data_IF_663581708894
#
_entry.id   IF_663581708894
#
_cell.length_a   1.000
_cell.length_b   1.000
_cell.length_c   1.000
_cell.angle_alpha   90.00
_cell.angle_beta   90.00
_cell.angle_gamma   90.00
#
_symmetry.space_group_name_H-M   'P 1'
#
loop_
_entity.id
_entity.type
_entity.pdbx_description
1 polymer ?
#
# COMPACT_ATOMS: atom_id res chain seq x y z
N UNK A 1 -36.85 2.60 25.68
CA UNK A 1 -35.28 2.24 26.67
C UNK A 1 -34.41 3.15 25.46
N UNK A 2 -33.96 4.22 25.88
CA UNK A 2 -32.55 4.77 25.01
C UNK A 2 -31.47 4.42 25.94
N UNK A 3 -30.83 3.63 25.20
CA UNK A 3 -29.60 2.59 25.12
C UNK A 3 -28.79 3.88 25.73
N UNK A 4 -27.92 3.43 27.18
CA UNK A 4 -27.59 4.62 27.67
C UNK A 4 -25.69 4.72 26.59
N UNK A 5 -26.12 5.46 26.09
CA UNK A 5 -24.36 5.56 24.68
C UNK A 5 -23.30 5.91 25.94
N UNK A 6 -22.69 4.84 26.41
CA UNK A 6 -21.15 5.06 27.48
C UNK A 6 -20.66 6.41 26.34
N UNK A 7 -20.01 6.99 27.47
CA UNK A 7 -19.22 8.27 26.86
C UNK A 7 -17.86 7.61 26.58
N UNK A 8 -17.45 7.81 24.83
CA UNK A 8 -16.73 7.58 24.07
C UNK A 8 -15.35 7.31 25.09
N UNK A 9 -14.36 6.24 24.90
CA UNK A 9 -13.36 5.95 25.87
C UNK A 9 -12.21 6.61 25.27
N UNK A 10 -11.07 6.70 26.02
CA UNK A 10 -9.96 7.78 25.40
C UNK A 10 -9.50 7.05 24.32
N UNK A 11 -9.51 5.96 23.88
CA UNK A 11 -9.06 5.27 22.43
C UNK A 11 -10.03 6.15 21.34
N UNK A 12 -11.47 6.23 21.85
CA UNK A 12 -12.26 6.83 20.67
C UNK A 12 -12.14 7.95 20.17
N UNK A 13 -11.75 8.59 21.41
CA UNK A 13 -11.32 10.38 21.48
C UNK A 13 -10.55 10.62 20.55
N UNK A 14 -9.39 10.04 20.35
CA UNK A 14 -8.49 10.18 19.52
C UNK A 14 -8.40 10.39 18.01
N UNK A 15 -9.78 9.72 17.42
CA UNK A 15 -10.51 9.63 15.98
C UNK A 15 -11.57 10.15 15.72
N UNK A 16 -11.57 10.84 15.01
CA UNK A 16 -12.73 11.48 14.16
C UNK A 16 -13.10 10.76 13.51
N UNK A 17 -12.99 10.06 12.90
CA UNK A 17 -13.92 8.79 12.46
C UNK A 17 -12.91 7.09 12.41
N UNK A 18 -14.10 6.70 12.89
CA UNK A 18 -13.96 5.30 12.65
C UNK A 18 -14.94 4.20 11.88
N UNK A 19 -13.98 3.21 11.33
CA UNK A 19 -14.78 2.42 10.65
C UNK A 19 -15.39 1.33 11.70
N UNK A 20 -16.08 0.85 10.96
CA UNK A 20 -17.02 -0.74 11.56
C UNK A 20 -15.54 -1.32 12.08
N UNK A 21 -15.76 -1.95 13.66
CA UNK A 21 -14.59 -2.30 14.27
C UNK A 21 -15.50 -3.50 15.15
N UNK A 22 -15.15 -4.70 15.06
CA UNK A 22 -13.51 -5.17 14.86
C UNK A 22 -13.27 -4.94 13.42
N UNK A 23 -12.03 -4.67 12.94
CA UNK A 23 -11.10 -5.12 11.70
C UNK A 23 -11.38 -6.35 11.34
N UNK A 24 -11.97 -7.16 10.01
CA UNK A 24 -12.01 -8.23 9.85
C UNK A 24 -10.80 -8.46 9.05
N UNK A 25 -9.64 -9.93 9.12
CA UNK A 25 -8.94 -10.26 8.04
C UNK A 25 -9.25 -11.09 7.72
N UNK A 26 -8.53 -11.74 5.87
CA UNK A 26 -9.21 -12.17 4.87
C UNK A 26 -9.96 -13.23 5.66
N UNK A 27 -11.62 -13.87 4.91
CA UNK A 27 -11.70 -14.95 5.47
C UNK A 27 -11.11 -16.02 4.72
N UNK A 28 -10.01 -16.40 4.14
CA UNK A 28 -9.53 -17.13 3.44
C UNK A 28 -8.64 -17.93 4.25
N UNK A 29 -8.40 -17.51 5.15
CA UNK A 29 -7.40 -18.19 6.47
C UNK A 29 -8.22 -18.52 8.15
N UNK A 30 -9.48 -18.55 7.80
CA UNK A 30 -10.78 -18.75 8.98
C UNK A 30 -10.91 -20.34 8.92
N UNK A 31 -11.78 -20.68 10.24
CA UNK A 31 -11.88 -21.93 9.97
C UNK A 31 -12.96 -22.53 11.46
N UNK A 32 -14.31 -22.53 10.63
CA UNK A 32 -14.42 -23.26 9.07
C UNK A 32 -14.54 -22.90 8.23
N UNK A 33 -14.73 -22.75 6.66
CA UNK A 33 -14.14 -21.92 5.74
C UNK A 33 -15.64 -21.52 5.35
N UNK A 34 -15.84 -20.24 5.03
CA UNK A 34 -17.23 -19.73 5.22
C UNK A 34 -17.29 -19.05 3.58
N UNK A 35 -17.49 -19.65 2.36
CA UNK A 35 -17.44 -19.53 0.92
C UNK A 35 -18.58 -18.29 0.32
N UNK A 36 -19.61 -17.94 1.35
CA UNK A 36 -20.29 -16.87 1.20
C UNK A 36 -19.29 -15.66 1.24
N UNK A 37 -18.48 -15.71 2.63
CA UNK A 37 -17.69 -14.35 2.72
C UNK A 37 -16.51 -14.52 1.89
N UNK A 38 -15.96 -15.20 1.30
CA UNK A 38 -14.59 -15.00 0.77
C UNK A 38 -15.29 -14.97 -0.78
N UNK A 39 -16.17 -15.32 -1.09
CA UNK A 39 -16.71 -14.64 -2.34
C UNK A 39 -16.86 -13.62 -2.44
N UNK A 40 -17.26 -12.85 -0.95
CA UNK A 40 -17.74 -11.35 -0.96
C UNK A 40 -16.96 -10.57 -0.87
N UNK A 41 -15.47 -10.69 -0.22
CA UNK A 41 -14.24 -10.60 -0.16
C UNK A 41 -13.90 -10.46 -1.54
N UNK A 42 -13.55 -11.45 -2.27
CA UNK A 42 -12.97 -11.18 -3.61
C UNK A 42 -14.02 -9.79 -4.42
N UNK A 43 -15.05 -10.31 -4.50
CA UNK A 43 -16.31 -9.06 -4.66
C UNK A 43 -15.52 -7.80 -5.05
N UNK A 44 -15.94 -7.86 -3.37
CA UNK A 44 -15.24 -6.23 -2.96
C UNK A 44 -13.92 -6.03 -3.67
N UNK A 45 -13.06 -6.42 -3.50
CA UNK A 45 -12.19 -5.89 -4.09
C UNK A 45 -11.49 -5.91 -5.99
N UNK A 46 -12.50 -6.96 -6.50
CA UNK A 46 -11.93 -7.09 -7.98
C UNK A 46 -13.00 -7.20 -8.61
N UNK A 47 -14.59 -7.07 -8.37
CA UNK A 47 -15.73 -7.25 -9.19
C UNK A 47 -16.86 -5.63 -9.42
N UNK A 48 -16.07 -4.91 -8.29
CA UNK A 48 -16.51 -3.55 -8.25
C UNK A 48 -15.22 -2.07 -8.92
N UNK A 49 -16.09 -1.14 -8.37
CA UNK A 49 -14.88 0.36 -8.74
C UNK A 49 -14.09 -0.59 -7.48
N UNK A 50 -12.83 -0.94 -7.81
CA UNK A 50 -12.06 -1.01 -6.35
C UNK A 50 -10.83 -1.15 -6.71
N UNK A 51 -9.96 -1.39 -6.14
CA UNK A 51 -8.70 -0.45 -6.46
C UNK A 51 -7.94 -1.81 -6.65
N UNK A 52 -7.59 -2.87 -6.64
CA UNK A 52 -7.63 -3.97 -7.85
C UNK A 52 -7.59 -3.95 -9.23
N UNK A 53 -9.02 -3.87 -9.50
CA UNK A 53 -9.59 -3.64 -10.65
C UNK A 53 -9.08 -2.36 -11.46
N UNK A 54 -9.02 -1.19 -10.48
CA UNK A 54 -8.71 -0.01 -11.54
C UNK A 54 -6.83 -0.23 -11.38
N UNK A 55 -6.30 -0.70 -10.49
CA UNK A 55 -5.06 -1.07 -11.14
C UNK A 55 -4.58 -1.92 -11.76
N UNK A 56 -5.42 -3.04 -11.92
CA UNK A 56 -5.32 -4.17 -13.06
C UNK A 56 -5.58 -2.98 -14.59
N UNK A 57 -6.79 -2.36 -14.46
CA UNK A 57 -7.15 -1.51 -15.93
C UNK A 57 -5.35 -0.36 -16.45
N UNK A 58 -5.33 0.02 -15.07
CA UNK A 58 -4.10 1.26 -15.56
C UNK A 58 -2.75 -0.12 -15.96
N UNK A 59 -2.95 -1.22 -15.43
CA UNK A 59 -1.49 -2.36 -15.99
C UNK A 59 -1.92 -2.56 -17.70
N UNK A 60 -3.24 -2.31 -18.06
CA UNK A 60 -3.27 -2.98 -19.45
C UNK A 60 -3.59 -1.93 -20.31
N UNK A 61 -4.27 -0.59 -19.59
CA UNK A 61 -3.72 0.98 -20.20
C UNK A 61 -2.09 0.79 -20.81
N UNK A 62 -1.43 0.47 -19.55
CA UNK A 62 0.62 0.91 -19.68
C UNK A 62 0.57 0.05 -20.96
N UNK A 63 0.26 -1.52 -20.31
CA UNK A 63 1.00 -2.64 -21.32
C UNK A 63 0.72 -2.26 -23.25
N UNK A 64 -0.51 -1.75 -23.26
CA UNK A 64 -0.80 -1.88 -24.81
C UNK A 64 -0.64 -0.42 -25.41
N UNK A 65 -0.90 0.85 -24.28
CA UNK A 65 -0.17 1.89 -25.23
C UNK A 65 1.43 2.44 -24.36
N UNK A 66 1.78 1.97 -23.76
CA UNK A 66 2.72 3.13 -22.79
C UNK A 66 3.63 2.24 -22.70
N UNK A 67 4.03 0.72 -23.19
CA UNK A 67 5.71 -0.30 -23.15
C UNK A 67 5.97 -0.39 -24.40
N UNK A 68 7.09 -0.05 -24.31
CA UNK A 68 8.03 -0.28 -25.33
C UNK A 68 7.73 -1.82 -25.79
N UNK A 69 8.20 -1.96 -26.96
CA UNK A 69 8.43 -3.80 -27.36
C UNK A 69 9.48 -4.43 -26.40
N UNK A 70 9.12 -5.21 -26.10
CA UNK A 70 10.34 -6.17 -25.04
C UNK A 70 11.17 -6.73 -25.68
N UNK A 71 11.28 -6.97 -27.00
CA UNK A 71 12.69 -6.48 -28.02
C UNK A 71 13.66 -5.61 -27.62
N UNK A 72 13.24 -4.20 -27.09
CA UNK A 72 14.66 -3.17 -27.32
C UNK A 72 14.90 -3.20 -25.70
N UNK A 73 14.40 -3.83 -24.62
CA UNK A 73 14.97 -3.89 -23.46
C UNK A 73 16.03 -5.69 -23.65
N UNK A 74 16.48 -5.92 -24.39
CA UNK A 74 17.72 -7.10 -24.91
C UNK A 74 18.65 -6.07 -24.25
N UNK A 75 18.74 -4.57 -24.70
CA UNK A 75 20.12 -3.89 -24.62
C UNK A 75 19.48 -2.73 -23.59
N UNK A 76 20.58 -2.22 -22.49
CA UNK A 76 20.11 -1.30 -21.43
C UNK A 76 20.21 0.14 -22.18
N UNK A 77 19.44 0.86 -23.36
CA UNK A 77 19.08 1.59 -24.12
C UNK A 77 18.16 2.82 -23.04
N UNK A 78 19.28 4.36 -23.31
CA UNK A 78 18.12 5.14 -22.45
C UNK A 78 17.02 5.91 -22.84
N UNK A 79 16.52 5.18 -24.56
CA UNK A 79 15.26 5.74 -24.93
C UNK A 79 14.16 4.86 -24.20
N UNK A 80 13.94 3.52 -24.24
CA UNK A 80 13.03 2.88 -23.53
C UNK A 80 12.51 3.10 -22.11
N UNK A 81 14.00 3.19 -20.79
CA UNK A 81 14.39 3.76 -19.70
C UNK A 81 13.08 4.84 -19.21
N UNK A 82 13.99 5.62 -20.21
CA UNK A 82 13.23 6.96 -19.86
C UNK A 82 12.03 7.11 -20.33
N UNK A 83 11.62 6.15 -21.43
CA UNK A 83 10.17 6.24 -21.50
C UNK A 83 9.10 5.26 -20.44
N UNK A 84 9.60 4.38 -19.69
CA UNK A 84 9.02 3.48 -18.49
C UNK A 84 9.02 4.90 -17.19
N UNK A 85 10.45 5.45 -16.87
CA UNK A 85 10.56 6.56 -15.88
C UNK A 85 9.40 7.41 -16.14
N UNK A 86 8.98 8.04 -17.29
CA UNK A 86 8.45 9.42 -17.67
C UNK A 86 6.65 8.67 -16.88
N UNK A 87 6.43 7.49 -17.64
CA UNK A 87 5.66 6.96 -17.37
C UNK A 87 4.81 6.57 -15.96
N UNK A 88 5.66 6.15 -15.16
CA UNK A 88 5.41 5.78 -13.81
C UNK A 88 5.66 7.20 -12.69
N UNK A 89 6.23 7.77 -13.67
CA UNK A 89 6.34 9.58 -13.12
C UNK A 89 4.91 10.03 -12.96
N UNK A 90 4.33 9.96 -14.44
CA UNK A 90 2.85 10.59 -14.67
C UNK A 90 1.81 9.54 -13.46
N UNK A 91 2.12 8.70 -13.75
CA UNK A 91 1.09 7.86 -13.14
C UNK A 91 1.41 7.95 -11.63
N UNK A 92 2.33 8.13 -10.78
CA UNK A 92 2.37 8.44 -9.37
C UNK A 92 1.39 9.80 -8.68
N UNK A 93 2.23 11.11 -10.17
CA UNK A 93 1.86 11.78 -9.57
C UNK A 93 0.73 12.48 -9.98
N UNK A 94 -0.69 11.85 -11.10
CA UNK A 94 -1.64 11.81 -11.43
C UNK A 94 -2.74 11.15 -10.17
N UNK A 95 -1.83 9.85 -9.67
CA UNK A 95 -2.91 9.00 -8.75
C UNK A 95 -2.93 9.95 -7.48
N UNK A 96 -1.71 9.93 -7.02
CA UNK A 96 -0.81 10.54 -5.53
C UNK A 96 -1.46 12.27 -5.46
N UNK A 97 -0.93 12.83 -6.36
CA UNK A 97 -1.62 14.22 -6.59
C UNK A 97 -3.11 14.35 -6.68
N UNK A 98 -3.68 13.41 -7.40
CA UNK A 98 -5.05 13.66 -7.79
C UNK A 98 -5.95 13.21 -6.37
N UNK A 99 -5.42 12.37 -5.43
CA UNK A 99 -6.29 12.07 -4.32
C UNK A 99 -5.79 13.43 -3.23
N UNK A 100 -4.42 13.58 -3.45
CA UNK A 100 -3.88 14.97 -2.77
C UNK A 100 -5.16 16.03 -2.49
N UNK A 101 -5.27 16.65 -4.13
CA UNK A 101 -5.70 17.69 -4.66
C UNK A 101 -7.52 17.41 -4.38
N UNK A 102 -8.02 16.20 -4.02
CA UNK A 102 -9.57 15.93 -3.87
C UNK A 102 -9.75 16.33 -2.19
N UNK A 103 -8.62 15.46 -1.40
CA UNK A 103 -8.89 15.78 0.08
C UNK A 103 -8.11 16.46 0.83
N UNK A 104 -7.19 16.76 0.44
CA UNK A 104 -6.50 17.82 1.46
C UNK A 104 -6.11 19.23 0.86
N UNK A 105 -6.35 19.69 -0.91
CA UNK A 105 -6.33 20.12 -1.48
C UNK A 105 -7.11 21.21 -1.51
N UNK A 106 -8.54 20.72 -2.40
CA UNK A 106 -10.00 21.10 -2.53
C UNK A 106 -10.87 20.34 -1.39
N UNK A 107 -10.48 20.18 -0.61
CA UNK A 107 -11.59 19.10 0.30
C UNK A 107 -12.73 18.89 -0.16
N UNK A 108 -12.48 17.89 -1.35
CA UNK A 108 -13.99 18.25 -1.81
C UNK A 108 -15.09 17.52 -0.87
N UNK A 109 -14.37 16.79 -0.17
CA UNK A 109 -15.54 15.93 1.00
C UNK A 109 -15.30 16.41 2.45
N UNK A 110 -14.41 17.50 2.74
CA UNK A 110 -14.08 17.79 3.75
C UNK A 110 -13.28 16.87 4.75
N UNK A 111 -14.28 16.30 5.91
CA UNK A 111 -13.56 15.80 6.79
C UNK A 111 -14.80 14.32 7.01
N UNK A 112 -15.50 14.60 6.17
CA UNK A 112 -16.17 12.93 6.30
C UNK A 112 -15.43 11.97 5.98
N UNK A 113 -15.46 11.16 6.57
CA UNK A 113 -14.64 9.27 6.67
C UNK A 113 -12.81 10.09 6.78
N UNK A 114 -13.00 10.87 7.47
CA UNK A 114 -10.92 11.35 8.01
C UNK A 114 -10.85 11.08 9.26
N UNK A 115 -9.95 10.06 9.24
CA UNK A 115 -9.19 9.31 10.53
C UNK A 115 -9.14 10.22 11.74
N UNK A 116 -8.20 10.93 11.15
CA UNK A 116 -7.46 11.94 12.22
C UNK A 116 -7.65 13.44 12.06
N UNK A 117 -8.09 13.88 12.82
CA UNK A 117 -8.50 15.34 12.89
C UNK A 117 -7.34 16.53 13.05
N UNK A 118 -5.97 15.93 12.87
CA UNK A 118 -4.75 17.11 12.74
C UNK A 118 -5.18 17.05 10.92
N UNK A 119 -4.54 18.28 10.41
CA UNK A 119 -3.66 18.72 9.59
C UNK A 119 -3.21 18.44 9.01
N UNK A 120 -2.21 18.10 7.88
CA UNK A 120 -0.80 17.82 7.06
C UNK A 120 -0.16 19.05 7.73
N UNK A 121 1.08 18.04 8.24
CA UNK A 121 1.61 19.79 8.93
C UNK A 121 2.75 20.38 7.63
N UNK A 122 2.43 22.00 8.22
CA UNK A 122 2.83 22.70 7.07
C UNK A 122 4.47 23.16 7.53
N UNK A 123 4.65 22.96 9.01
CA UNK A 123 5.94 24.00 9.50
C UNK A 123 6.81 22.75 10.83
N UNK A 124 6.93 21.49 10.29
CA UNK A 124 7.27 20.72 11.37
C UNK A 124 8.89 20.19 10.29
N UNK A 125 9.79 20.61 11.42
CA UNK A 125 11.16 20.56 11.10
C UNK A 125 11.61 18.68 11.11
N UNK A 126 11.06 18.17 11.40
CA UNK A 126 11.39 16.67 11.26
C UNK A 126 10.83 16.25 9.81
N UNK A 127 10.55 17.34 8.60
CA UNK A 127 10.48 17.07 7.52
C UNK A 127 11.80 17.83 6.67
N UNK A 128 12.11 17.34 5.70
CA UNK A 128 13.42 17.76 5.48
C UNK A 128 13.20 19.05 4.27
N UNK A 129 12.01 19.19 4.17
CA UNK A 129 11.60 20.84 3.95
C UNK A 129 10.56 21.08 4.68
N UNK A 130 10.82 21.05 6.16
CA UNK A 130 9.71 21.38 7.46
C UNK A 130 8.41 21.40 6.72
N UNK A 131 7.89 20.95 5.55
CA UNK A 131 6.65 20.97 4.98
C UNK A 131 6.79 19.01 4.63
N UNK A 132 5.54 18.89 5.40
CA UNK A 132 5.36 17.03 5.09
C UNK A 132 5.07 16.87 3.78
N UNK A 133 4.06 17.75 3.14
CA UNK A 133 3.98 17.16 1.48
C UNK A 133 4.70 17.42 0.56
N UNK A 134 5.56 18.66 0.98
CA UNK A 134 6.37 18.53 -0.05
C UNK A 134 7.87 17.61 0.11
N UNK A 135 8.20 17.38 1.43
CA UNK A 135 8.90 16.23 1.69
C UNK A 135 8.60 14.87 0.98
N UNK A 136 7.27 14.41 0.94
CA UNK A 136 6.87 13.46 0.78
C UNK A 136 6.65 13.12 -0.87
N UNK A 137 6.61 14.45 -1.46
CA UNK A 137 6.52 14.69 -2.93
C UNK A 137 8.24 14.21 -3.31
N UNK A 138 9.21 14.90 -3.03
CA UNK A 138 10.16 14.75 -3.27
C UNK A 138 10.72 13.31 -2.88
N UNK A 139 10.41 12.51 -1.67
CA UNK A 139 11.02 11.28 -1.97
C UNK A 139 10.18 10.33 -2.64
N UNK A 140 9.20 10.37 -3.18
CA UNK A 140 8.18 9.63 -3.57
C UNK A 140 8.32 9.86 -5.30
N UNK A 141 8.26 10.66 -5.79
CA UNK A 141 8.62 11.25 -7.28
C UNK A 141 10.22 11.25 -7.49
N UNK A 142 11.36 11.03 -6.34
CA UNK A 142 12.85 11.30 -7.12
C UNK A 142 12.60 9.47 -6.26
N UNK A 143 13.53 9.31 -5.61
CA UNK A 143 13.83 8.12 -5.22
C UNK A 143 12.74 6.75 -5.51
N UNK A 144 11.64 7.35 -5.02
CA UNK A 144 10.16 6.09 -5.55
C UNK A 144 9.97 5.88 -6.63
N UNK A 145 10.43 6.64 -7.45
CA UNK A 145 9.74 6.77 -8.82
C UNK A 145 11.04 5.71 -9.44
N UNK A 146 12.43 6.41 -9.40
CA UNK A 146 13.68 5.78 -9.83
C UNK A 146 13.80 4.42 -9.56
N UNK A 147 13.69 3.52 -8.25
CA UNK A 147 13.71 2.72 -7.88
C UNK A 147 12.35 1.33 -8.19
N UNK A 148 11.42 2.06 -8.57
CA UNK A 148 10.33 1.39 -9.06
C UNK A 148 10.98 0.73 -10.79
N UNK A 149 11.15 1.84 -11.56
CA UNK A 149 11.63 2.11 -12.85
C UNK A 149 12.86 1.19 -12.87
N UNK A 150 13.71 1.31 -11.86
CA UNK A 150 14.87 0.06 -12.02
C UNK A 150 14.65 -1.36 -11.87
N UNK A 151 13.57 -1.65 -10.91
CA UNK A 151 13.23 -2.86 -10.81
C UNK A 151 11.94 -3.56 -12.29
N UNK A 152 11.54 -2.83 -12.96
CA UNK A 152 10.68 -2.71 -14.18
C UNK A 152 11.94 -2.74 -15.29
N UNK A 153 12.76 -2.21 -15.62
CA UNK A 153 14.03 -2.70 -16.32
C UNK A 153 14.65 -3.71 -15.89
N UNK A 154 15.01 -4.15 -14.94
CA UNK A 154 15.52 -5.55 -14.60
C UNK A 154 15.11 -6.26 -15.23
N UNK A 155 13.05 -6.42 -14.59
CA UNK A 155 12.37 -7.32 -14.90
C UNK A 155 12.00 -7.86 -16.90
N UNK A 156 12.13 -6.53 -17.51
CA UNK A 156 11.99 -6.51 -18.25
C UNK A 156 13.06 -7.11 -19.60
N UNK A 157 14.14 -6.22 -19.01
CA UNK A 157 16.05 -7.03 -19.24
C UNK A 157 15.68 -8.55 -19.19
N UNK A 158 15.53 -8.79 -18.49
CA UNK A 158 15.67 -10.21 -17.90
C UNK A 158 14.98 -11.15 -18.43
N UNK A 159 13.74 -10.94 -18.51
CA UNK A 159 12.58 -11.51 -19.79
C UNK A 159 12.96 -11.99 -21.44
N UNK A 160 13.24 -10.33 -21.27
CA UNK A 160 13.92 -10.13 -23.32
C UNK A 160 15.42 -10.84 -23.13
N UNK A 161 16.26 -11.32 -22.31
CA UNK A 161 17.17 -12.17 -22.16
C UNK A 161 17.53 -13.43 -21.89
N UNK A 162 16.03 -13.94 -21.77
CA UNK A 162 15.13 -15.37 -21.51
C UNK A 162 15.95 -15.57 -19.30
N UNK A 163 16.67 -14.95 -18.94
CA UNK A 163 17.14 -14.70 -17.44
C UNK A 163 15.66 -15.30 -16.65
N UNK A 164 14.39 -14.14 -17.29
CA UNK A 164 13.25 -14.72 -16.23
C UNK A 164 12.01 -15.55 -17.12
N UNK A 165 11.97 -16.19 -17.02
CA UNK A 165 10.47 -17.27 -17.43
C UNK A 165 9.42 -16.52 -18.31
N UNK A 166 9.01 -16.71 -19.31
CA UNK A 166 7.69 -15.87 -20.04
C UNK A 166 6.82 -16.78 -19.99
N UNK A 167 5.17 -16.33 -19.62
CA UNK A 167 4.27 -16.82 -19.52
C UNK A 167 3.47 -16.35 -20.95
N UNK A 168 3.30 -16.85 -21.86
CA UNK A 168 1.93 -16.84 -22.95
C UNK A 168 0.39 -17.22 -22.54
N UNK A 169 -0.12 -16.05 -23.06
CA UNK A 169 -1.68 -16.38 -22.68
C UNK A 169 -2.08 -18.03 -23.28
N UNK A 170 -1.75 -18.14 -24.23
CA UNK A 170 -2.05 -19.54 -25.13
C UNK A 170 -1.18 -20.43 -24.39
N UNK A 171 -0.10 -20.69 -23.72
CA UNK A 171 0.41 -21.80 -22.73
C UNK A 171 -0.44 -22.48 -21.55
N UNK A 172 -0.90 -21.25 -20.76
CA UNK A 172 -1.62 -21.11 -19.85
C UNK A 172 -2.86 -20.10 -19.08
N UNK A 173 -3.89 -20.22 -20.03
CA UNK A 173 -4.82 -18.98 -19.74
C UNK A 173 -5.43 -19.37 -18.22
N UNK A 174 -5.01 -19.79 -17.70
CA UNK A 174 -6.29 -20.08 -16.47
C UNK A 174 -5.05 -19.84 -15.02
N UNK A 175 -3.56 -20.23 -15.45
CA UNK A 175 -2.18 -19.15 -15.47
C UNK A 175 -2.60 -17.85 -14.73
N UNK A 176 -2.64 -17.83 -16.08
CA UNK A 176 -2.20 -15.68 -16.48
C UNK A 176 -3.03 -15.04 -15.35
N UNK A 177 -4.41 -15.56 -15.90
CA UNK A 177 -5.23 -14.88 -15.04
C UNK A 177 -5.45 -15.30 -13.29
N UNK A 178 -4.72 -16.40 -13.19
CA UNK A 178 -4.84 -16.44 -11.90
C UNK A 178 -3.74 -15.87 -11.07
N UNK A 179 -2.88 -15.35 -12.01
CA UNK A 179 -1.54 -14.27 -11.56
C UNK A 179 -1.87 -13.09 -11.10
N UNK A 180 -3.06 -12.15 -11.40
CA UNK A 180 -3.72 -11.26 -11.13
C UNK A 180 -4.28 -11.04 -10.05
N UNK A 181 -4.67 -12.39 -9.72
CA UNK A 181 -5.62 -12.18 -7.91
C UNK A 181 -4.19 -12.88 -6.66
N UNK A 182 -3.50 -13.70 -7.58
CA UNK A 182 -2.33 -14.03 -6.82
C UNK A 182 -1.11 -13.01 -6.20
N UNK A 183 -1.18 -12.18 -7.35
CA UNK A 183 -0.43 -11.01 -7.12
C UNK A 183 0.02 -9.93 -5.57
N UNK A 184 -1.67 -10.06 -5.55
CA UNK A 184 -1.81 -9.20 -4.39
C UNK A 184 -1.39 -9.44 -3.11
N UNK A 185 -1.57 -11.05 -3.06
CA UNK A 185 -1.59 -11.75 -1.92
C UNK A 185 -0.04 -11.71 -1.77
N UNK A 186 0.80 -12.85 -2.86
CA UNK A 186 2.25 -12.06 -2.75
C UNK A 186 2.90 -11.28 -1.90
N UNK A 187 2.67 -10.20 -2.92
CA UNK A 187 3.08 -8.35 -2.38
C UNK A 187 2.26 -8.53 -0.70
N UNK A 188 1.49 -9.19 -0.24
CA UNK A 188 0.63 -8.96 1.06
C UNK A 188 1.86 -9.53 2.15
N UNK A 189 2.16 -10.82 1.68
CA UNK A 189 3.09 -11.96 2.05
C UNK A 189 4.66 -11.15 2.49
N UNK A 190 5.00 -10.63 1.19
CA UNK A 190 6.47 -10.21 1.03
C UNK A 190 6.57 -8.82 2.27
N UNK A 191 5.52 -8.39 2.14
CA UNK A 191 5.30 -6.63 2.58
C UNK A 191 5.38 -6.69 4.42
N UNK A 192 4.36 -7.79 4.77
CA UNK A 192 4.15 -8.62 6.55
C UNK A 192 6.00 -8.65 6.96
N UNK A 193 6.82 -9.20 6.02
CA UNK A 193 8.38 -9.83 6.43
C UNK A 193 9.22 -8.81 6.48
N UNK A 194 9.07 -8.20 5.32
CA UNK A 194 9.73 -6.82 4.85
C UNK A 194 9.93 -5.87 6.44
N UNK A 195 8.36 -5.22 6.09
CA UNK A 195 8.13 -4.19 7.39
C UNK A 195 8.46 -4.24 8.53
N UNK A 196 8.27 -6.01 9.39
CA UNK A 196 8.69 -6.33 10.34
C UNK A 196 10.69 -6.24 10.37
N UNK A 197 11.19 -6.81 9.16
CA UNK A 197 12.31 -6.33 9.14
C UNK A 197 12.78 -4.68 9.26
N UNK A 198 12.67 -3.58 8.26
CA UNK A 198 12.58 -2.04 8.65
C UNK A 198 12.22 -1.71 9.84
N UNK A 199 11.16 -2.85 10.75
CA UNK A 199 10.58 -2.34 12.34
C UNK A 199 12.15 -3.00 13.24
N UNK A 200 13.06 -3.39 13.08
CA UNK A 200 14.46 -4.04 13.41
C UNK A 200 14.94 -2.61 13.74
N UNK A 201 15.45 -2.65 15.21
CA UNK A 201 16.01 -1.15 15.66
C UNK A 201 17.21 -0.56 14.58
N UNK A 202 18.03 -1.15 14.26
CA UNK A 202 18.97 -0.62 13.09
C UNK A 202 18.44 -0.10 11.96
N UNK A 203 17.45 -1.16 11.36
CA UNK A 203 16.66 -0.95 10.11
C UNK A 203 15.64 0.40 10.76
N UNK A 204 15.24 0.62 11.20
CA UNK A 204 14.39 1.59 11.53
C UNK A 204 14.52 2.78 11.09
N UNK A 205 15.99 2.61 12.15
CA UNK A 205 17.03 4.63 12.33
C UNK A 205 17.57 4.71 10.95
N UNK A 206 17.55 3.60 10.01
CA UNK A 206 18.91 3.84 9.03
C UNK A 206 17.94 4.16 7.66
N UNK A 207 16.21 3.63 7.64
CA UNK A 207 15.57 3.88 6.64
C UNK A 207 14.45 4.02 6.94
N UNK A 208 13.98 3.41 7.58
CA UNK A 208 12.25 3.80 7.76
C UNK A 208 11.74 4.77 8.57
N UNK A 209 12.36 5.18 9.66
CA UNK A 209 11.89 6.21 10.30
C UNK A 209 11.55 7.84 9.69
N UNK A 210 12.40 7.58 7.98
CA UNK A 210 12.07 8.58 7.35
C UNK A 210 10.48 8.65 6.80
N UNK A 211 9.85 7.27 7.07
CA UNK A 211 8.63 6.90 6.14
C UNK A 211 7.59 7.28 7.75
N UNK A 212 7.97 6.94 8.40
CA UNK A 212 7.00 6.68 10.37
C UNK A 212 7.25 8.24 10.51
N UNK A 213 8.22 9.29 10.56
CA UNK A 213 7.44 10.79 10.37
C UNK A 213 6.46 11.18 10.43
N UNK A 214 5.62 10.55 9.05
CA UNK A 214 3.95 10.44 8.73
C UNK A 214 3.33 9.82 10.14
N UNK A 215 3.05 10.70 11.17
CA UNK A 215 2.42 9.80 12.03
C UNK A 215 0.65 10.34 11.38
N UNK A 216 0.78 11.24 11.12
CA UNK A 216 -0.60 11.44 10.53
C UNK A 216 -0.47 11.26 8.86
N UNK A 217 -1.32 10.34 8.16
CA UNK A 217 -0.64 10.03 6.75
C UNK A 217 -1.68 10.69 5.52
N UNK A 218 -0.87 10.89 4.30
CA UNK A 218 -1.45 11.65 3.05
C UNK A 218 -0.91 11.19 1.95
N UNK A 219 -1.29 11.13 0.76
CA UNK A 219 -1.75 10.17 -0.35
C UNK A 219 -0.16 10.20 -0.35
N UNK A 220 0.47 11.05 -0.74
CA UNK A 220 2.62 11.18 -1.08
C UNK A 220 3.06 10.55 0.36
N UNK A 221 2.54 10.24 1.50
CA UNK A 221 3.85 9.53 2.05
C UNK A 221 3.71 7.94 2.26
N UNK A 222 2.25 7.33 1.11
CA UNK A 222 2.49 6.12 1.20
C UNK A 222 3.69 5.43 0.51
N UNK A 223 4.49 6.05 -0.58
CA UNK A 223 5.34 6.41 -1.12
C UNK A 223 6.65 6.88 -0.96
N UNK A 224 6.65 7.62 -0.01
CA UNK A 224 7.77 8.31 0.84
C UNK A 224 8.39 7.62 1.18
N UNK A 225 9.48 6.76 1.08
CA UNK A 225 10.48 6.24 1.94
C UNK A 225 12.03 6.50 1.53
N UNK A 226 12.70 6.29 2.45
CA UNK A 226 14.51 5.95 1.57
C UNK A 226 14.89 5.01 0.90
N UNK A 227 15.99 5.87 0.15
CA UNK A 227 16.04 4.78 -1.13
C UNK A 227 16.81 3.10 -0.70
N UNK A 228 17.09 2.71 0.47
CA UNK A 228 16.99 1.55 0.95
C UNK A 228 16.09 0.75 1.53
N UNK A 229 14.98 1.71 1.86
CA UNK A 229 13.71 0.88 2.19
C UNK A 229 12.55 0.74 0.76
N UNK A 230 13.05 1.64 -0.08
CA UNK A 230 12.46 1.13 -1.71
C UNK A 230 13.10 0.01 -2.23
N UNK A 231 14.27 -0.28 -2.34
CA UNK A 231 15.47 -1.08 -2.57
C UNK A 231 14.70 -2.53 -1.95
N UNK A 232 14.36 -2.83 -0.77
CA UNK A 232 13.84 -3.48 -0.19
C UNK A 232 12.69 -3.62 -0.25
N UNK A 233 11.67 -2.82 -0.01
CA UNK A 233 10.12 -3.25 -0.27
C UNK A 233 9.80 -2.99 -1.89
N UNK A 234 10.45 -3.01 -2.60
CA UNK A 234 9.66 -3.22 -4.19
C UNK A 234 10.58 -4.45 -4.39
N UNK A 235 11.50 -5.47 -3.89
CA UNK A 235 11.81 -6.50 -3.94
C UNK A 235 11.20 -7.62 -4.58
N UNK A 236 9.56 -7.45 -4.06
CA UNK A 236 8.73 -8.88 -4.18
C UNK A 236 8.70 -9.23 -5.59
N UNK A 237 8.81 -8.46 -6.65
CA UNK A 237 9.26 -8.58 -7.84
C UNK A 237 10.00 -9.53 -8.34
N UNK A 238 10.83 -9.50 -7.56
CA UNK A 238 12.23 -10.41 -8.28
C UNK A 238 11.40 -12.02 -7.94
N UNK A 239 10.33 -12.02 -7.40
CA UNK A 239 9.57 -13.61 -7.64
C UNK A 239 9.26 -14.20 -9.25
N UNK A 240 9.42 -12.74 -10.02
CA UNK A 240 9.24 -13.72 -11.46
C UNK A 240 10.23 -14.00 -12.09
N UNK A 241 11.73 -14.21 -11.52
CA UNK A 241 12.63 -14.93 -11.67
C UNK A 241 12.51 -16.42 -11.61
N UNK A 242 11.80 -17.08 -10.85
CA UNK A 242 11.23 -18.26 -11.06
C UNK A 242 10.02 -18.32 -11.24
N UNK A 243 9.09 -18.00 -10.99
CA UNK A 243 7.34 -17.60 -11.63
C UNK A 243 7.19 -17.57 -12.74
N UNK A 244 7.17 -18.13 -13.60
CA UNK A 244 6.76 -17.59 -14.74
C UNK A 244 5.43 -16.46 -15.06
N UNK A 245 5.69 -15.33 -15.80
CA UNK A 245 4.70 -14.30 -15.80
C UNK A 245 4.83 -13.27 -16.91
N UNK A 246 3.70 -13.07 -17.53
CA UNK A 246 3.21 -12.32 -19.01
C UNK A 246 4.12 -10.87 -18.27
N UNK A 247 5.10 -10.07 -19.51
CA UNK A 247 5.30 -8.57 -19.12
C UNK A 247 4.09 -7.56 -18.50
N UNK A 248 2.87 -8.35 -18.54
CA UNK A 248 1.52 -7.37 -18.00
C UNK A 248 1.82 -7.55 -16.92
N UNK A 249 1.92 -9.11 -16.10
CA UNK A 249 2.02 -9.07 -14.67
C UNK A 249 3.43 -8.45 -13.98
N UNK A 250 3.81 -7.80 -14.58
CA UNK A 250 5.27 -6.83 -14.16
C UNK A 250 5.05 -5.40 -13.78
N UNK A 251 4.17 -5.07 -14.93
CA UNK A 251 3.15 -3.58 -14.27
C UNK A 251 2.33 -3.56 -13.18
N UNK A 252 1.63 -5.06 -13.74
CA UNK A 252 0.64 -4.81 -12.59
C UNK A 252 1.26 -5.08 -10.92
N UNK A 253 2.21 -5.97 -10.91
CA UNK A 253 2.77 -6.10 -9.53
C UNK A 253 3.34 -4.73 -9.11
N UNK A 254 4.39 -4.15 -10.08
CA UNK A 254 4.77 -2.83 -9.95
C UNK A 254 3.67 -1.51 -9.63
N UNK A 255 2.76 -1.42 -10.54
CA UNK A 255 1.71 -0.67 -10.11
C UNK A 255 1.01 -0.49 -8.99
N UNK A 256 1.11 -1.64 -8.36
CA UNK A 256 0.16 -2.11 -7.59
C UNK A 256 1.45 -1.86 -6.46
N UNK A 257 2.26 -1.82 -6.09
CA UNK A 257 3.15 -1.45 -4.66
C UNK A 257 3.74 -0.46 -4.72
N UNK A 258 3.34 0.44 -5.71
CA UNK A 258 3.58 1.71 -5.97
C UNK A 258 2.44 2.48 -5.71
N UNK A 259 1.04 2.36 -6.42
CA UNK A 259 -0.34 3.32 -6.43
C UNK A 259 -0.99 2.60 -5.43
N UNK A 260 -1.05 1.59 -4.59
CA UNK A 260 -1.83 1.47 -3.36
C UNK A 260 -1.20 2.00 -2.23
N UNK A 261 -0.14 2.22 -2.53
CA UNK A 261 0.44 3.38 -1.39
C UNK A 261 0.11 4.58 -1.05
N UNK A 262 -0.14 5.16 -2.45
CA UNK A 262 -0.94 6.43 -2.53
C UNK A 262 -2.11 6.00 -1.55
N UNK A 263 -3.35 5.02 -1.92
CA UNK A 263 -4.55 4.86 -1.96
C UNK A 263 -5.10 4.29 -0.39
N UNK A 264 -3.58 3.86 0.31
CA UNK A 264 -4.18 3.51 1.58
C UNK A 264 -3.21 4.24 2.72
N UNK A 265 -2.93 4.96 2.05
CA UNK A 265 -2.36 6.96 3.09
C UNK A 265 -3.22 8.25 2.89
N UNK A 266 -4.29 7.76 2.34
CA UNK A 266 -5.16 9.22 2.20
C UNK A 266 -5.37 9.78 3.34
N UNK A 267 -5.67 9.04 4.25
CA UNK A 267 -6.14 9.33 5.52
C UNK A 267 -7.82 9.80 6.00
N UNK A 268 -8.33 8.78 5.07
CA UNK A 268 -9.57 8.72 4.75
C UNK A 268 -10.28 6.98 4.61
N UNK A 269 -11.22 6.69 4.79
CA UNK A 269 -11.96 5.54 4.57
C UNK A 269 -11.95 5.05 3.08
N UNK A 270 -12.70 6.59 1.92
CA UNK A 270 -12.87 6.07 1.34
C UNK A 270 -13.69 7.58 0.33
N UNK A 271 -13.74 7.35 -0.86
CA UNK A 271 -13.92 8.21 -1.84
C UNK A 271 -15.46 8.62 -1.82
N UNK A 272 -16.17 9.60 -1.59
CA UNK A 272 -17.26 10.05 -1.14
C UNK A 272 -17.76 10.94 -2.99
N UNK A 273 -18.87 9.87 -3.91
CA UNK A 273 -19.47 10.91 -5.00
C UNK A 273 -20.93 11.55 -4.95
N UNK A 274 -21.17 12.09 -3.95
CA UNK A 274 -22.65 12.54 -4.41
C UNK A 274 -22.92 11.86 -2.90
N UNK A 275 -22.04 11.79 -1.86
CA UNK A 275 -22.67 11.67 -0.31
C UNK A 275 -22.39 9.76 -0.33
N UNK A 276 -22.38 9.28 -1.20
CA UNK A 276 -22.18 7.91 -1.45
C UNK A 276 -20.70 7.44 -1.24
N UNK A 277 -20.54 6.95 -0.68
CA UNK A 277 -18.97 5.75 -0.45
C UNK A 277 -19.11 4.93 -1.99
N UNK A 278 -17.77 5.16 -2.94
CA UNK A 278 -17.74 5.19 -4.05
C UNK A 278 -16.56 4.13 -4.27
N UNK A 279 -15.36 4.23 -3.41
CA UNK A 279 -14.32 3.60 -3.35
C UNK A 279 -13.88 3.39 -2.22
N UNK A 280 -13.63 2.70 -1.85
CA UNK A 280 -12.38 1.86 -0.63
C UNK A 280 -11.15 2.76 -0.35
N UNK A 281 -10.96 3.37 0.65
CA UNK A 281 -9.19 4.19 0.03
C UNK A 281 -9.13 3.99 1.85
N UNK A 282 -7.32 3.88 1.93
CA UNK A 282 -6.85 4.02 3.32
C UNK A 282 -7.53 2.98 3.76
N UNK A 283 -6.73 2.58 4.98
CA UNK A 283 -6.91 1.51 5.84
C UNK A 283 -6.61 1.88 7.47
N UNK A 284 -8.27 2.38 8.27
CA UNK A 284 -7.67 2.33 9.13
C UNK A 284 -6.92 1.75 10.13
N UNK A 285 -6.23 0.17 9.62
CA UNK A 285 -5.82 -0.86 10.29
C UNK A 285 -4.16 -0.15 9.97
N UNK A 286 -3.85 0.76 8.62
CA UNK A 286 -2.22 1.07 8.72
C UNK A 286 -2.28 2.10 9.14
N UNK A 287 -3.60 3.14 9.46
CA UNK A 287 -3.15 4.26 10.05
C UNK A 287 -3.20 4.24 11.41
N UNK A 288 -3.63 3.31 12.10
CA UNK A 288 -3.34 2.45 13.40
C UNK A 288 -1.67 2.56 13.79
N UNK A 289 -1.33 1.89 12.22
CA UNK A 289 0.49 1.75 12.94
C UNK A 289 1.15 2.47 12.74
N UNK A 290 0.95 3.31 11.89
CA UNK A 290 1.29 4.92 11.61
C UNK A 290 1.62 5.71 12.84
N UNK A 291 0.57 5.51 13.56
CA UNK A 291 0.25 6.23 14.86
C UNK A 291 0.63 5.31 15.93
N UNK A 292 1.00 4.31 16.02
CA UNK A 292 1.21 3.67 17.06
C UNK A 292 2.37 2.99 17.09
N UNK A 293 2.69 2.58 16.03
CA UNK A 293 4.47 2.03 15.22
C UNK A 293 4.42 0.49 15.81
N UNK A 294 3.80 -0.14 16.54
CA UNK A 294 3.84 -1.57 17.49
C UNK A 294 2.52 -2.29 17.23
N UNK A 295 1.71 -2.21 16.14
CA UNK A 295 0.81 -3.18 15.66
C UNK A 295 0.59 -3.02 13.94
N UNK A 296 0.28 -3.74 13.73
CA UNK A 296 -0.39 -3.76 12.14
C UNK A 296 0.55 -3.46 11.03
N UNK A 297 1.91 -4.46 11.34
CA UNK A 297 2.81 -4.29 10.30
C UNK A 297 2.35 -4.91 9.18
N UNK A 298 1.51 -5.53 8.53
CA UNK A 298 1.03 -6.10 7.48
C UNK A 298 -0.19 -5.16 6.88
N UNK A 299 -0.91 -5.98 5.89
CA UNK A 299 -2.82 -5.66 5.71
C UNK A 299 -3.35 -6.88 6.04
N UNK A 300 -4.17 -6.41 5.30
CA UNK A 300 -5.49 -7.61 5.54
C UNK A 300 -5.87 -9.02 4.86
N UNK A 301 -4.86 -8.79 3.74
CA UNK A 301 -5.04 -10.21 2.75
C UNK A 301 -4.26 -11.18 3.38
N UNK A 302 -3.38 -11.19 4.18
CA UNK A 302 -2.53 -11.75 4.81
C UNK A 302 -2.80 -11.98 6.79
N UNK A 303 -3.11 -12.71 7.22
CA UNK A 303 -3.55 -12.86 8.64
C UNK A 303 -2.33 -12.60 9.96
N UNK A 304 -1.23 -12.38 9.21
CA UNK A 304 0.60 -12.37 9.70
C UNK A 304 0.63 -11.88 11.16
N UNK A 305 -0.19 -10.56 11.32
CA UNK A 305 -0.36 -9.45 12.29
C UNK A 305 -1.35 -10.48 13.62
N UNK A 306 -2.55 -11.06 12.94
CA UNK A 306 -2.95 -12.09 14.24
C UNK A 306 -2.65 -13.51 14.50
N UNK A 307 -1.20 -14.29 13.97
CA UNK A 307 -1.17 -14.94 13.56
C UNK A 307 0.46 -14.45 15.02
N UNK A 308 0.78 -13.72 14.85
CA UNK A 308 2.10 -13.40 15.57
C UNK A 308 1.80 -12.09 16.52
N UNK A 309 0.53 -11.96 17.07
CA UNK A 309 -0.02 -11.30 18.34
C UNK A 309 0.34 -9.69 17.85
N UNK A 310 0.64 -8.97 16.74
CA UNK A 310 0.22 -7.92 16.69
C UNK A 310 -0.51 -6.97 16.23
N UNK A 311 -1.57 -8.00 15.67
CA UNK A 311 -3.20 -7.63 15.31
C UNK A 311 -3.99 -5.84 15.93
N UNK A 312 -3.85 -5.13 15.45
CA UNK A 312 -4.60 -4.26 16.61
C UNK A 312 -6.45 -3.86 15.72
N UNK A 313 -7.30 -4.58 16.14
CA UNK A 313 -8.58 -4.53 15.20
C UNK A 313 -9.58 -3.35 15.37
N UNK A 314 -8.96 -2.25 16.07
CA UNK A 314 -9.74 -1.35 16.09
C UNK A 314 -10.70 -1.01 17.45
N UNK A 315 -10.70 -2.40 18.24
CA UNK A 315 -11.45 -1.80 19.76
C UNK A 315 -10.76 -1.81 20.35
N UNK A 316 -11.55 -1.09 21.52
CA UNK A 316 -10.52 -0.81 22.87
C UNK A 316 -9.40 -1.98 23.57
N UNK A 317 -10.20 -3.15 23.91
CA UNK A 317 -9.15 -3.99 24.08
C UNK A 317 -8.10 -4.36 23.48
N UNK A 318 -8.37 -4.37 22.06
CA UNK A 318 -6.79 -4.35 21.46
C UNK A 318 -5.78 -3.31 21.50
N UNK A 319 -6.42 -1.98 21.74
CA UNK A 319 -5.63 -0.87 22.52
C UNK A 319 -4.97 -1.05 23.88
N UNK A 320 -5.67 -1.22 24.74
CA UNK A 320 -5.37 -2.01 26.23
C UNK A 320 -3.97 -2.87 25.86
N UNK A 321 -4.21 -4.22 25.02
CA UNK A 321 -3.40 -5.03 24.85
C UNK A 321 -1.84 -4.66 24.33
N UNK A 322 -2.04 -3.85 22.97
CA UNK A 322 -0.99 -2.85 22.53
C UNK A 322 -0.29 -1.91 23.63
N UNK A 323 -0.86 -1.54 24.30
CA UNK A 323 -0.43 -0.85 25.56
C UNK A 323 0.50 -1.56 26.35
N UNK A 324 -0.11 -2.81 27.06
CA UNK A 324 0.47 -3.53 27.88
C UNK A 324 1.83 -4.34 27.54
N UNK A 325 1.44 -4.87 25.93
CA UNK A 325 3.07 -4.90 25.57
C UNK A 325 4.46 -4.18 25.54
N UNK A 326 3.75 -3.28 25.22
CA UNK A 326 4.45 -1.58 25.19
C UNK A 326 5.50 -1.77 26.36
N UNK A 327 4.40 -1.67 27.69
CA UNK A 327 5.19 -1.44 29.07
C UNK A 327 5.76 -2.47 29.23
N UNK A 328 6.21 -3.54 28.96
CA UNK A 328 7.03 -5.28 29.06
C UNK A 328 8.04 -4.78 27.94
N UNK A 329 7.80 -4.28 27.10
CA UNK A 329 9.10 -4.11 26.41
C UNK A 329 10.24 -3.36 27.06
N UNK A 330 9.78 -1.51 27.53
CA UNK A 330 10.16 -1.04 28.15
C UNK A 330 11.26 -1.09 29.56
N UNK A 331 10.69 -1.84 30.09
CA UNK A 331 10.67 -2.57 31.37
C UNK A 331 11.65 -3.66 31.38
N UNK A 332 12.25 -3.73 30.20
CA UNK A 332 13.30 -4.75 30.21
C UNK A 332 15.23 -4.31 29.66
N UNK A 333 14.50 -2.86 29.15
CA UNK A 333 15.74 -1.93 28.82
C UNK A 333 16.25 -1.20 29.76
#
# INVERSE_FOLDING_TARGET
>A
MKADQEAPSGFERQWQHRPQVPIEVSPFFSWPPRPLRMWQWVAARWFAIAENSIVAAIACISWFWFQPPLEEAKTLAIGWITELYIRNFILLLVVAGGLHLYFHGWRKQGDHLKYDTRALSRSNRSFTFSNQVADNMFWSLGSGVAFWTGYEVLMFWAMANGYAPILLWADNPVWFIALFFLTPVWISFHFYWVHRLLHWPPMYRLAHALHHRNTNVGPWSGFSMHPIEHLIFLSSVLIHFVVAAHPIHILFHMQHQALTGATSHTGFEGLLVKNRNRLALGTFHHQMHHRYFECNYGNLEMPWDKWFGSFHDGTDEAHERMKERRKGFSGQA
#
